data_IF_272888302372
#
_entry.id   IF_272888302372
#
_cell.length_a   1.000
_cell.length_b   1.000
_cell.length_c   1.000
_cell.angle_alpha   90.00
_cell.angle_beta   90.00
_cell.angle_gamma   90.00
#
_symmetry.space_group_name_H-M   'P 1'
#
loop_
_entity.id
_entity.type
_entity.pdbx_description
1 polymer ?
#
# COMPACT_ATOMS: atom_id res chain seq x y z
N UNK A 1 3.86 -16.97 36.75
CA UNK A 1 4.47 -16.01 36.70
C UNK A 1 3.60 -14.89 36.08
N UNK A 2 3.05 -13.63 36.42
CA UNK A 2 3.10 -12.19 36.13
C UNK A 2 3.93 -11.46 35.65
N UNK A 3 3.81 -11.55 33.92
CA UNK A 3 5.09 -10.99 33.38
C UNK A 3 4.60 -9.47 33.60
N UNK A 4 5.64 -8.47 34.22
CA UNK A 4 5.42 -7.27 34.21
C UNK A 4 6.33 -6.66 33.20
N UNK A 5 5.83 -6.76 31.94
CA UNK A 5 6.57 -6.28 30.87
C UNK A 5 6.03 -4.55 30.39
N UNK A 6 7.35 -3.92 30.32
CA UNK A 6 7.95 -2.55 30.50
C UNK A 6 7.33 -2.20 29.40
N UNK A 7 6.71 -1.12 29.34
CA UNK A 7 6.32 -0.05 27.92
C UNK A 7 7.64 -0.27 26.64
N UNK A 8 8.81 -0.07 27.25
CA UNK A 8 9.70 -0.26 26.00
C UNK A 8 9.92 -2.05 25.79
N UNK A 9 9.47 -2.70 26.27
CA UNK A 9 9.77 -4.46 25.65
C UNK A 9 8.18 -4.38 25.20
N UNK A 10 7.31 -4.26 25.27
CA UNK A 10 5.78 -4.31 24.51
C UNK A 10 5.77 -3.51 23.06
N UNK A 11 6.62 -2.26 22.96
CA UNK A 11 7.67 -1.66 21.67
C UNK A 11 8.06 -2.16 20.83
N UNK A 12 9.09 -3.45 21.56
CA UNK A 12 10.46 -4.11 20.65
C UNK A 12 9.26 -4.95 20.64
N UNK A 13 8.97 -5.39 21.02
CA UNK A 13 8.23 -7.19 20.62
C UNK A 13 7.10 -6.87 19.54
N UNK A 14 5.88 -5.88 19.50
CA UNK A 14 5.58 -4.87 18.68
C UNK A 14 6.29 -4.59 17.39
N UNK A 15 7.40 -4.16 17.28
CA UNK A 15 8.40 -3.80 16.27
C UNK A 15 8.93 -5.01 15.70
N UNK A 16 9.03 -5.67 16.74
CA UNK A 16 10.12 -7.17 15.73
C UNK A 16 8.62 -8.12 15.28
N UNK A 17 7.44 -8.38 15.72
CA UNK A 17 6.71 -8.89 14.89
C UNK A 17 5.86 -8.48 13.89
N UNK A 18 5.80 -6.77 13.72
CA UNK A 18 5.60 -6.02 12.29
C UNK A 18 6.42 -6.72 10.97
N UNK A 19 8.03 -6.93 11.72
CA UNK A 19 9.17 -6.72 11.01
C UNK A 19 8.97 -8.79 10.51
N UNK A 20 8.93 -9.64 11.53
CA UNK A 20 8.66 -10.80 11.01
C UNK A 20 7.34 -11.03 10.01
N UNK A 21 6.32 -10.68 10.29
CA UNK A 21 5.27 -10.32 9.24
C UNK A 21 5.59 -10.04 7.89
N UNK A 22 6.39 -8.77 7.66
CA UNK A 22 6.73 -7.86 6.04
C UNK A 22 7.70 -8.98 6.09
N UNK A 23 8.61 -9.64 6.61
CA UNK A 23 9.54 -10.70 5.92
C UNK A 23 9.00 -12.17 5.52
N UNK A 24 7.72 -12.26 6.18
CA UNK A 24 6.68 -14.38 5.80
C UNK A 24 5.98 -13.29 4.85
N UNK A 25 5.34 -11.98 4.14
CA UNK A 25 5.00 -11.33 3.20
C UNK A 25 6.04 -11.57 2.20
N UNK A 26 7.15 -11.85 2.44
CA UNK A 26 8.24 -11.50 1.34
C UNK A 26 8.53 -12.46 0.75
N UNK A 27 8.98 -13.96 2.18
CA UNK A 27 8.99 -14.86 1.21
C UNK A 27 7.74 -16.11 0.76
N UNK A 28 6.96 -15.72 0.78
CA UNK A 28 5.46 -16.68 0.17
C UNK A 28 5.05 -15.89 -1.38
N UNK A 29 6.19 -14.83 -1.95
CA UNK A 29 5.62 -14.82 -2.89
C UNK A 29 6.45 -15.79 -4.42
N UNK A 30 5.96 -17.13 -4.39
CA UNK A 30 6.02 -17.14 -5.50
C UNK A 30 5.42 -16.10 -6.66
N UNK A 31 6.35 -15.68 -7.73
CA UNK A 31 5.83 -15.17 -8.72
C UNK A 31 4.88 -16.13 -9.73
N UNK A 32 3.73 -16.09 -9.66
CA UNK A 32 2.45 -15.98 -9.76
C UNK A 32 2.34 -15.07 -10.84
N UNK A 33 2.48 -15.32 -12.25
CA UNK A 33 1.82 -14.33 -13.28
C UNK A 33 1.06 -14.24 -13.04
N UNK A 34 0.24 -12.69 -12.62
CA UNK A 34 -0.80 -12.37 -12.98
C UNK A 34 -0.63 -11.93 -14.03
N UNK A 35 -1.84 -11.65 -14.80
CA UNK A 35 -2.28 -11.14 -15.60
C UNK A 35 -1.06 -10.71 -16.86
N UNK A 36 -1.11 -11.00 -18.17
CA UNK A 36 0.63 -10.31 -18.38
C UNK A 36 0.43 -9.25 -18.51
N UNK A 37 0.20 -8.41 -18.44
CA UNK A 37 0.29 -6.70 -17.88
C UNK A 37 0.38 -6.37 -16.52
N UNK A 38 0.55 -6.49 -15.23
CA UNK A 38 0.56 -6.49 -14.45
C UNK A 38 2.41 -6.99 -13.71
N UNK A 39 3.03 -5.79 -13.57
CA UNK A 39 4.59 -6.43 -13.27
C UNK A 39 4.49 -6.44 -11.53
N UNK A 40 5.34 -6.68 -10.75
CA UNK A 40 5.67 -6.93 -9.74
C UNK A 40 5.63 -5.91 -8.69
N UNK A 41 5.62 -4.73 -8.82
CA UNK A 41 5.69 -3.59 -9.01
C UNK A 41 4.60 -2.39 -8.80
N UNK A 42 4.09 -2.99 -9.52
CA UNK A 42 2.56 -2.70 -10.21
C UNK A 42 1.51 -3.50 -9.30
N UNK A 43 1.68 -4.73 -8.85
CA UNK A 43 1.04 -5.71 -7.77
C UNK A 43 1.08 -5.51 -6.48
N UNK A 44 2.64 -5.01 -5.78
CA UNK A 44 2.80 -4.55 -4.83
C UNK A 44 2.23 -3.03 -4.67
N UNK A 45 2.13 -2.15 -5.39
CA UNK A 45 1.34 -0.41 -5.65
C UNK A 45 -0.14 -1.33 -4.94
N UNK A 46 -0.57 -1.85 -5.98
CA UNK A 46 -2.28 -2.40 -6.01
C UNK A 46 -2.34 -3.20 -4.25
N UNK A 47 -1.53 -3.86 -3.43
CA UNK A 47 -2.18 -4.55 -2.48
C UNK A 47 -1.69 -3.57 -1.83
N UNK A 48 -0.55 -2.73 -1.50
CA UNK A 48 -0.48 -1.67 -0.76
C UNK A 48 -1.69 -0.60 -0.47
N UNK A 49 -2.18 -0.14 -1.59
CA UNK A 49 -3.09 0.13 -1.70
C UNK A 49 -4.55 -0.63 -0.92
N UNK A 50 -4.59 -1.53 -1.35
CA UNK A 50 -5.83 -2.36 -1.17
C UNK A 50 -5.97 -2.44 0.95
N UNK A 51 -4.74 -2.56 0.82
CA UNK A 51 -4.51 -2.75 2.71
C UNK A 51 -4.57 -1.43 2.98
N UNK A 52 -4.30 -0.36 2.73
CA UNK A 52 -4.14 1.29 3.48
C UNK A 52 -5.36 1.59 3.22
N UNK A 53 -6.06 1.58 1.96
CA UNK A 53 -6.96 2.39 1.93
C UNK A 53 -8.64 2.36 3.15
N UNK A 54 -8.81 1.17 3.07
CA UNK A 54 -9.95 1.19 4.50
C UNK A 54 -9.21 2.14 5.56
N UNK A 55 -8.35 2.23 6.18
CA UNK A 55 -7.76 2.75 7.04
C UNK A 55 -7.16 4.63 6.56
N UNK A 56 -7.05 4.64 5.73
CA UNK A 56 -6.93 5.92 5.25
C UNK A 56 -7.99 7.13 5.11
N UNK A 57 -8.65 7.09 6.43
CA UNK A 57 -9.76 8.34 6.68
C UNK A 57 -9.26 9.82 6.71
N UNK A 58 -8.20 9.60 7.38
CA UNK A 58 -7.34 11.20 7.53
C UNK A 58 -6.05 11.20 7.12
N UNK A 59 -6.33 13.00 6.83
CA UNK A 59 -5.46 13.26 5.66
C UNK A 59 -4.09 12.89 5.47
N UNK A 60 -3.35 12.79 6.78
CA UNK A 60 -1.91 12.34 7.15
C UNK A 60 -1.78 10.77 6.70
N UNK A 61 -2.85 9.85 6.82
CA UNK A 61 -2.90 8.53 6.08
C UNK A 61 -3.07 8.48 4.87
N UNK A 62 -3.98 9.51 4.46
CA UNK A 62 -4.18 9.31 2.81
C UNK A 62 -2.59 9.32 2.19
N UNK A 63 -1.45 11.17 2.55
CA UNK A 63 -0.67 11.06 2.25
C UNK A 63 0.29 9.70 2.38
N UNK A 64 0.45 8.97 3.66
CA UNK A 64 1.29 8.05 3.76
C UNK A 64 0.90 6.96 3.25
N UNK A 65 -0.13 6.43 2.67
CA UNK A 65 -0.56 6.00 1.62
C UNK A 65 -0.67 6.36 -0.03
N UNK A 66 -0.20 7.05 0.02
CA UNK A 66 -0.57 8.09 -1.44
C UNK A 66 1.44 7.98 -1.48
N UNK A 67 2.07 7.99 -0.41
CA UNK A 67 3.99 8.16 -1.14
C UNK A 67 4.14 6.67 -0.94
N UNK A 68 3.50 5.77 -0.50
CA UNK A 68 3.87 3.98 -0.82
C UNK A 68 3.96 3.54 -1.77
N UNK A 69 2.38 3.98 -2.78
CA UNK A 69 1.66 3.41 -3.63
C UNK A 69 2.37 4.18 -4.70
N UNK A 70 2.96 5.52 -4.85
CA UNK A 70 3.45 6.35 -5.64
C UNK A 70 4.71 5.88 -5.62
N UNK A 71 5.70 5.23 -4.27
CA UNK A 71 7.30 4.97 -4.60
C UNK A 71 7.16 3.39 -5.36
N UNK A 72 5.98 2.68 -5.20
CA UNK A 72 6.07 1.34 -5.55
C UNK A 72 5.70 1.26 -6.87
N UNK A 73 4.40 1.93 -7.50
CA UNK A 73 3.95 2.31 -8.42
C UNK A 73 4.82 2.78 -9.61
N UNK A 74 6.11 4.16 -9.00
CA UNK A 74 7.29 4.28 -9.90
C UNK A 74 8.29 3.57 -10.40
N UNK A 75 8.12 2.57 -10.29
CA UNK A 75 8.99 1.53 -10.62
C UNK A 75 8.46 -0.15 -11.29
N UNK A 76 7.12 0.65 -11.62
CA UNK A 76 6.33 -0.21 -12.75
C UNK A 76 6.16 -0.21 -13.83
N UNK A 77 6.52 -0.81 -15.24
CA UNK A 77 6.26 -0.55 -16.44
C UNK A 77 4.86 -0.52 -16.65
N UNK A 78 3.63 -1.07 -15.79
CA UNK A 78 2.52 -0.51 -16.19
C UNK A 78 2.29 0.42 -16.05
N UNK A 79 2.27 1.51 -17.11
CA UNK A 79 1.52 2.62 -17.19
C UNK A 79 0.61 3.26 -16.69
N UNK A 80 -0.92 2.51 -16.47
CA UNK A 80 -1.88 2.91 -16.11
C UNK A 80 -1.85 2.75 -14.65
N UNK A 81 -1.37 1.85 -14.09
CA UNK A 81 -1.17 2.02 -12.90
C UNK A 81 0.03 3.00 -11.91
N UNK A 82 0.90 3.26 -12.97
CA UNK A 82 1.66 4.29 -12.35
C UNK A 82 1.08 5.75 -12.49
N UNK A 83 0.29 5.99 -13.57
CA UNK A 83 -0.45 7.33 -13.66
C UNK A 83 -1.81 7.31 -13.21
N UNK A 84 -2.28 6.41 -12.26
CA UNK A 84 -3.44 6.12 -11.50
C UNK A 84 -2.87 6.32 -10.04
N UNK A 85 -1.79 6.09 -9.84
CA UNK A 85 -1.11 5.97 -8.72
C UNK A 85 -0.91 7.60 -8.60
N UNK A 86 0.04 7.73 -9.17
CA UNK A 86 0.66 9.36 -9.34
C UNK A 86 -0.72 10.36 -9.22
N UNK A 87 -1.78 9.98 -9.88
CA UNK A 87 -3.30 11.00 -9.75
C UNK A 87 -3.60 11.29 -8.41
N UNK A 88 -3.45 9.79 -7.61
CA UNK A 88 -4.82 9.19 -6.60
C UNK A 88 -3.60 9.74 -5.23
N UNK A 89 -2.30 10.06 -5.56
CA UNK A 89 -1.17 10.74 -4.80
C UNK A 89 -1.23 12.11 -4.55
N UNK A 90 -1.37 12.63 -5.83
CA UNK A 90 -2.07 13.98 -6.00
C UNK A 90 -2.74 14.42 -5.19
N UNK A 91 -4.09 14.08 -5.35
CA UNK A 91 -5.52 14.39 -4.62
C UNK A 91 -5.29 13.71 -2.81
N UNK A 92 -4.31 13.39 -2.62
CA UNK A 92 -4.38 12.89 -1.44
C UNK A 92 -4.27 14.62 -0.23
N UNK A 93 -4.04 15.10 -0.95
CA UNK A 93 -3.96 16.68 -0.01
C UNK A 93 -5.06 17.33 -0.16
N UNK A 94 -5.94 16.92 -1.34
CA UNK A 94 -7.15 17.67 -1.48
C UNK A 94 -8.21 17.19 -1.25
N UNK A 95 -9.87 17.69 -1.25
CA UNK A 95 -10.64 17.41 -0.63
C UNK A 95 -11.21 15.60 -0.34
N UNK A 96 -12.06 15.25 0.31
CA UNK A 96 -12.39 13.78 0.55
C UNK A 96 -12.81 13.27 -0.69
N UNK A 97 -13.79 13.98 -1.43
CA UNK A 97 -14.52 13.57 -2.55
C UNK A 97 -13.27 13.46 -3.95
N UNK A 98 -12.18 14.51 -4.00
CA UNK A 98 -11.56 14.22 -5.26
C UNK A 98 -10.53 12.84 -4.69
N UNK A 99 -10.02 13.06 -3.49
CA UNK A 99 -9.12 11.77 -3.48
C UNK A 99 -9.67 10.59 -3.52
N UNK A 100 -11.16 10.18 -3.18
CA UNK A 100 -11.89 8.99 -3.15
C UNK A 100 -12.53 8.95 -4.80
N UNK A 101 -12.10 10.00 -5.69
CA UNK A 101 -12.81 9.42 -7.32
C UNK A 101 -11.16 8.75 -7.73
N UNK A 102 -10.18 9.61 -7.49
CA UNK A 102 -8.91 8.87 -7.93
C UNK A 102 -8.46 7.68 -7.27
N UNK A 103 -8.99 7.43 -6.01
CA UNK A 103 -8.97 5.61 -5.47
C UNK A 103 -9.77 5.00 -6.29
N UNK A 104 -10.95 5.15 -6.54
CA UNK A 104 -11.79 4.20 -7.22
C UNK A 104 -11.37 4.28 -8.87
N UNK A 105 -10.61 5.24 -9.26
CA UNK A 105 -9.84 4.89 -10.53
C UNK A 105 -8.74 4.33 -10.58
N UNK A 106 -7.99 4.21 -9.34
CA UNK A 106 -6.81 3.05 -9.23
C UNK A 106 -7.37 1.87 -8.75
N UNK A 107 -8.09 1.42 -7.90
CA UNK A 107 -8.79 0.72 -7.93
C UNK A 107 -9.57 -0.26 -9.01
N UNK A 108 -10.04 0.41 -10.19
CA UNK A 108 -10.23 -0.15 -11.75
C UNK A 108 -8.80 -0.88 -12.01
N UNK A 109 -7.89 0.65 -12.22
CA UNK A 109 -6.91 0.25 -12.68
C UNK A 109 -6.14 -1.17 -12.20
N UNK A 110 -6.00 -1.72 -10.60
CA UNK A 110 -5.53 -2.71 -10.41
C UNK A 110 -6.65 -3.67 -10.37
N UNK A 111 -7.73 -3.48 -11.20
CA UNK A 111 -8.35 -5.02 -11.68
C UNK A 111 -8.12 -5.13 -12.97
N UNK A 112 -7.99 -4.49 -13.99
CA UNK A 112 -8.30 -4.17 -15.04
C UNK A 112 -6.60 -4.72 -15.80
N UNK A 113 -5.96 -3.79 -14.79
CA UNK A 113 -4.14 -4.08 -15.26
C UNK A 113 -3.37 -5.80 -15.64
#
# INVERSE_FOLDING_TARGET
MKLKLTKRQITIIAVAAIAVLALLVSRGRKVDSGPEGIDAHARQACSDFAAGYPKAKAKAARLTLADRVTANSSKSDNDLIRKRAATMGASANDSDTEWRAAADALTSACRTG
#
